data_IF_355488514386
#
_entry.id   IF_355488514386
#
_cell.length_a   1.000
_cell.length_b   1.000
_cell.length_c   1.000
_cell.angle_alpha   90.00
_cell.angle_beta   90.00
_cell.angle_gamma   90.00
#
_symmetry.space_group_name_H-M   'P 1'
#
loop_
_entity.id
_entity.type
_entity.pdbx_description
1 polymer ?
#
# COMPACT_ATOMS: atom_id res chain seq x y z
N UNK A 1 25.56 19.28 4.65
CA UNK A 1 24.69 19.29 3.30
C UNK A 1 23.76 17.81 3.09
N UNK A 2 22.44 17.85 3.78
CA UNK A 2 21.59 16.78 3.31
C UNK A 2 21.51 16.63 2.17
N UNK A 3 21.48 15.76 1.21
CA UNK A 3 21.71 15.04 -0.07
C UNK A 3 19.51 15.08 -0.08
N UNK A 4 18.99 15.51 -0.86
CA UNK A 4 17.78 16.08 -1.00
C UNK A 4 17.26 14.58 -2.03
N UNK A 5 17.04 13.36 -1.42
CA UNK A 5 16.24 12.67 -1.71
C UNK A 5 15.23 12.23 -3.24
N UNK A 6 15.44 12.68 -4.27
CA UNK A 6 14.51 13.09 -4.97
C UNK A 6 14.00 11.35 -5.32
N UNK A 7 12.64 11.44 -5.27
CA UNK A 7 11.73 10.21 -5.66
C UNK A 7 11.98 9.01 -6.92
N UNK A 8 11.45 8.14 -7.50
CA UNK A 8 11.76 7.64 -8.72
C UNK A 8 10.80 8.20 -10.02
N UNK A 9 11.10 8.89 -10.83
CA UNK A 9 10.31 9.17 -11.62
C UNK A 9 9.91 7.92 -12.99
N UNK A 10 8.50 7.80 -13.34
CA UNK A 10 7.67 7.18 -13.84
C UNK A 10 8.65 6.58 -14.72
N UNK A 11 9.72 7.02 -15.40
CA UNK A 11 10.58 6.44 -16.69
C UNK A 11 12.20 5.90 -15.79
N UNK A 12 12.31 5.77 -14.93
CA UNK A 12 13.25 4.91 -14.01
C UNK A 12 12.98 3.66 -13.99
N UNK A 13 13.47 2.98 -15.16
CA UNK A 13 13.94 1.88 -15.06
C UNK A 13 14.48 0.83 -13.90
N UNK A 14 13.44 -0.07 -13.52
CA UNK A 14 13.83 -0.86 -12.58
C UNK A 14 14.53 -1.44 -12.52
N UNK A 15 15.64 -2.25 -11.34
CA UNK A 15 16.40 -3.12 -11.40
C UNK A 15 16.70 -4.04 -10.35
N UNK A 16 15.88 -5.59 -10.18
CA UNK A 16 15.97 -6.13 -9.26
C UNK A 16 16.77 -6.27 -8.26
N UNK A 17 17.05 -6.27 -7.15
CA UNK A 17 18.01 -5.72 -6.01
C UNK A 17 18.87 -4.72 -6.24
N UNK A 18 18.49 -3.98 -6.70
CA UNK A 18 18.97 -2.32 -6.82
C UNK A 18 18.01 -1.26 -5.77
N UNK A 19 18.80 -0.63 -4.73
CA UNK A 19 18.43 0.13 -4.25
C UNK A 19 17.72 1.48 -4.82
N UNK A 20 16.49 2.65 -4.54
CA UNK A 20 15.88 3.60 -5.09
C UNK A 20 15.67 4.60 -3.86
N UNK A 21 15.56 5.42 -3.95
CA UNK A 21 15.11 6.88 -3.36
C UNK A 21 12.99 6.37 -4.01
N UNK A 22 12.72 5.84 -2.45
CA UNK A 22 11.33 5.67 -2.97
C UNK A 22 10.10 6.19 -2.10
N UNK A 23 9.12 6.99 -2.78
CA UNK A 23 8.07 7.38 -1.97
C UNK A 23 7.32 6.42 -0.98
N UNK A 24 7.09 6.83 0.40
CA UNK A 24 6.80 6.03 1.03
C UNK A 24 5.72 6.48 2.20
N UNK A 25 4.84 5.96 2.88
CA UNK A 25 4.25 5.96 3.78
C UNK A 25 4.69 5.55 5.14
N UNK A 26 4.64 7.10 6.11
CA UNK A 26 4.74 6.21 7.53
C UNK A 26 3.44 5.87 7.92
N UNK A 27 3.38 4.94 8.45
CA UNK A 27 2.33 4.43 9.50
C UNK A 27 2.26 5.06 10.88
N UNK A 28 1.00 5.07 11.17
CA UNK A 28 1.35 5.20 13.17
C UNK A 28 1.84 4.07 14.05
N UNK A 29 2.37 2.70 13.25
CA UNK A 29 2.95 1.95 14.36
C UNK A 29 4.32 2.10 13.82
N UNK A 30 4.41 3.06 12.94
CA UNK A 30 6.47 3.37 12.69
C UNK A 30 6.58 2.48 11.63
N UNK A 31 5.62 1.59 10.68
CA UNK A 31 6.53 1.21 9.56
C UNK A 31 5.78 1.90 8.37
N UNK A 32 7.05 1.62 7.71
CA UNK A 32 7.96 2.39 6.28
C UNK A 32 6.88 1.72 5.03
N UNK A 33 6.28 1.97 4.92
CA UNK A 33 5.07 1.27 3.72
C UNK A 33 5.60 1.85 1.92
N UNK A 34 6.24 1.53 0.77
CA UNK A 34 6.26 1.62 -0.50
C UNK A 34 4.91 2.04 -1.11
N UNK A 35 4.76 3.40 -1.35
CA UNK A 35 3.54 3.70 -2.09
C UNK A 35 4.21 4.35 -4.05
N UNK A 36 2.78 3.64 -4.75
CA UNK A 36 2.71 3.67 -5.77
C UNK A 36 1.47 5.13 -6.16
N UNK A 37 1.90 5.52 -7.44
CA UNK A 37 1.12 6.79 -7.63
C UNK A 37 0.50 8.11 -7.24
N UNK A 38 -0.87 8.66 -7.42
CA UNK A 38 -1.25 9.85 -6.61
C UNK A 38 -2.34 9.53 -5.76
N UNK A 39 -2.32 10.16 -4.26
CA UNK A 39 -3.53 10.14 -3.62
C UNK A 39 -4.77 10.69 -4.39
N UNK A 40 -5.71 9.28 -4.14
CA UNK A 40 -7.01 9.67 -4.95
C UNK A 40 -8.21 8.78 -4.04
N UNK A 41 -9.11 8.68 -4.68
CA UNK A 41 -10.20 8.53 -3.87
C UNK A 41 -11.33 7.10 -5.02
N UNK A 42 -11.99 6.42 -4.99
CA UNK A 42 -12.39 5.70 -5.90
C UNK A 42 -14.00 5.42 -5.54
N UNK A 43 -15.12 6.54 -5.68
CA UNK A 43 -16.62 6.64 -5.23
C UNK A 43 -17.32 5.50 -5.93
N UNK A 44 -17.09 5.37 -7.19
CA UNK A 44 -17.67 4.36 -7.96
C UNK A 44 -17.43 2.88 -7.57
N UNK A 45 -16.40 2.40 -6.71
CA UNK A 45 -15.79 1.36 -5.88
C UNK A 45 -16.71 1.44 -4.62
N UNK A 46 -17.34 2.41 -4.26
CA UNK A 46 -17.33 3.01 -2.67
C UNK A 46 -17.02 2.97 -1.71
N UNK A 47 -14.86 3.35 -2.28
CA UNK A 47 -13.92 3.58 -1.69
C UNK A 47 -13.94 5.36 -1.27
N UNK A 48 -14.71 5.92 -0.26
CA UNK A 48 -14.88 7.50 -0.57
C UNK A 48 -13.89 8.06 0.04
N UNK A 49 -13.02 7.44 1.19
CA UNK A 49 -11.78 8.14 1.44
C UNK A 49 -10.32 7.95 0.74
N UNK A 50 -9.72 9.37 0.80
CA UNK A 50 -9.02 9.88 0.07
C UNK A 50 -7.29 8.26 0.34
N UNK A 51 -6.75 7.59 -0.35
CA UNK A 51 -6.10 6.53 -0.19
C UNK A 51 -4.80 6.76 -1.37
N UNK A 52 -3.66 5.98 -0.52
CA UNK A 52 -2.74 5.93 -1.91
C UNK A 52 -2.57 3.69 -1.76
N UNK A 53 -2.33 3.48 -2.78
CA UNK A 53 -1.82 2.01 -3.07
C UNK A 53 -0.24 1.70 -2.21
N UNK A 54 -0.15 0.34 -1.91
CA UNK A 54 1.19 -0.22 -2.01
C UNK A 54 1.68 -0.59 -3.22
N UNK A 55 3.25 0.02 -3.39
CA UNK A 55 4.08 -0.19 -4.02
C UNK A 55 4.76 -1.64 -3.50
N UNK A 56 4.03 -2.54 -4.28
CA UNK A 56 5.06 -4.38 -3.80
C UNK A 56 6.29 -4.63 -4.70
N UNK A 57 6.66 -3.81 -5.43
CA UNK A 57 8.10 -3.56 -5.74
C UNK A 57 9.40 -3.71 -5.38
N UNK A 58 8.76 -3.38 -3.85
CA UNK A 58 10.25 -2.81 -2.84
C UNK A 58 10.40 -3.49 -1.91
N UNK A 59 10.82 -3.55 -1.29
CA UNK A 59 11.11 -4.91 -0.33
C UNK A 59 10.45 -4.42 1.18
N UNK A 60 9.68 -5.21 1.82
CA UNK A 60 8.78 -4.84 3.04
C UNK A 60 8.78 -6.08 4.29
N UNK A 61 9.22 -5.98 5.30
CA UNK A 61 9.32 -6.86 6.32
C UNK A 61 8.20 -7.76 6.04
N UNK A 62 8.82 -9.13 6.24
CA UNK A 62 7.27 -10.07 6.28
C UNK A 62 5.94 -9.73 7.48
N UNK A 63 6.59 -9.31 8.33
CA UNK A 63 4.94 -8.72 9.13
C UNK A 63 4.15 -7.74 7.91
N UNK A 64 4.95 -7.14 7.35
CA UNK A 64 4.17 -6.02 6.84
C UNK A 64 3.19 -6.88 5.60
N UNK A 65 4.05 -7.18 5.51
CA UNK A 65 3.36 -8.46 3.39
C UNK A 65 2.14 -9.15 4.40
N UNK A 66 2.42 -9.91 4.97
CA UNK A 66 1.43 -10.76 5.97
C UNK A 66 -0.11 -9.19 6.53
N UNK A 67 0.58 -8.55 7.20
CA UNK A 67 -0.30 -7.42 7.39
C UNK A 67 -1.39 -7.44 6.22
N UNK A 68 -0.50 -6.72 5.25
CA UNK A 68 -1.19 -5.79 4.12
C UNK A 68 -1.35 -6.77 2.89
N UNK A 69 -1.74 -8.15 2.82
CA UNK A 69 -1.69 -9.64 2.04
C UNK A 69 -1.39 -9.14 0.96
N UNK A 70 0.12 -8.99 0.64
CA UNK A 70 0.83 -8.79 -0.45
C UNK A 70 1.12 -9.91 -1.34
N UNK A 71 1.16 -10.38 -2.26
CA UNK A 71 1.14 -11.60 -3.23
C UNK A 71 2.76 -11.96 -3.43
N UNK A 72 3.03 -12.70 -4.16
CA UNK A 72 4.28 -13.22 -4.94
C UNK A 72 4.83 -12.22 -5.50
N UNK A 73 3.78 -11.39 -6.50
CA UNK A 73 3.50 -10.83 -7.54
C UNK A 73 3.09 -9.25 -6.65
N UNK A 74 3.68 -8.92 -5.78
CA UNK A 74 3.66 -7.53 -5.09
C UNK A 74 2.17 -6.80 -5.51
N UNK A 75 1.55 -7.43 -5.86
CA UNK A 75 -0.27 -7.04 -5.61
C UNK A 75 -1.11 -7.42 -4.34
N UNK A 76 -1.67 -6.49 -4.19
CA UNK A 76 -2.31 -5.83 -2.60
C UNK A 76 -4.00 -5.37 -2.91
N UNK A 77 -5.20 -5.47 -2.54
CA UNK A 77 -6.56 -4.50 -2.32
C UNK A 77 -6.01 -3.85 -1.20
N UNK A 78 -5.44 -3.90 -0.29
CA UNK A 78 -4.71 -3.55 0.79
C UNK A 78 -5.01 -1.57 0.25
N UNK A 79 -5.86 -0.92 1.04
CA UNK A 79 -5.25 0.57 0.61
C UNK A 79 -4.83 1.30 2.20
N UNK A 80 -4.26 2.37 2.05
CA UNK A 80 -3.68 3.32 2.76
C UNK A 80 -4.36 4.35 3.26
N UNK A 81 -4.92 4.70 4.37
CA UNK A 81 -5.69 5.91 4.45
C UNK A 81 -5.03 6.97 4.42
N UNK A 82 -5.14 8.11 3.65
CA UNK A 82 -4.64 9.14 3.78
C UNK A 82 -5.31 10.04 5.09
N UNK A 83 -6.42 10.30 5.89
CA UNK A 83 -6.99 11.26 6.61
C UNK A 83 -6.97 10.34 7.89
N UNK A 84 -6.83 11.05 9.16
CA UNK A 84 -6.39 11.10 10.19
C UNK A 84 -7.90 10.46 10.83
N UNK A 85 -9.38 10.68 10.56
CA UNK A 85 -10.40 10.66 11.06
C UNK A 85 -11.14 9.80 10.77
N UNK A 86 -10.08 8.53 10.38
CA UNK A 86 -10.54 7.14 10.21
C UNK A 86 -9.50 6.75 11.65
N UNK A 87 -10.72 5.47 12.06
CA UNK A 87 -10.09 5.33 13.29
C UNK A 87 -9.35 4.01 13.30
N UNK A 88 -8.65 3.45 12.00
CA UNK A 88 -8.04 2.29 12.01
C UNK A 88 -7.07 2.65 11.55
N UNK A 89 -6.07 1.07 11.75
CA UNK A 89 -4.47 0.83 11.79
C UNK A 89 -3.96 1.07 10.59
N UNK A 90 -4.35 1.61 9.52
CA UNK A 90 -4.00 2.08 7.98
C UNK A 90 -3.86 3.64 7.34
N UNK A 91 -3.26 4.67 9.01
CA UNK A 91 -3.77 6.02 8.50
C UNK A 91 -2.22 6.18 8.46
N UNK A 92 -2.19 6.92 7.45
CA UNK A 92 -0.85 7.63 7.03
C UNK A 92 -0.29 8.43 7.78
N UNK A 93 0.69 8.65 8.54
CA UNK A 93 1.07 9.68 9.28
C UNK A 93 1.64 11.24 8.49
N UNK A 94 3.08 10.49 7.76
CA UNK A 94 3.05 11.32 6.94
C UNK A 94 4.08 10.89 5.29
N UNK A 95 4.21 11.36 4.43
CA UNK A 95 5.15 10.57 3.43
C UNK A 95 6.28 11.33 3.49
N UNK A 96 6.95 10.43 3.32
CA UNK A 96 8.96 10.30 3.39
C UNK A 96 9.39 9.91 1.80
N UNK A 97 10.81 10.77 1.88
CA UNK A 97 11.56 9.27 0.72
C UNK A 97 12.76 8.50 1.75
N UNK A 98 12.62 7.27 0.85
CA UNK A 98 13.15 6.25 1.54
C UNK A 98 14.01 5.06 0.44
N UNK A 99 15.22 5.06 1.12
CA UNK A 99 16.36 4.07 -0.05
C UNK A 99 15.67 2.49 0.34
N UNK A 100 15.22 2.25 -0.66
CA UNK A 100 14.27 0.67 -0.91
C UNK A 100 14.89 -0.22 -1.99
N UNK A 101 14.91 -1.21 -1.70
CA UNK A 101 15.71 -2.26 -2.18
C UNK A 101 14.53 -2.62 -3.09
N UNK A 102 14.68 -2.79 -4.21
CA UNK A 102 13.47 -3.13 -5.75
C UNK A 102 13.49 -5.01 -5.69
N UNK A 103 12.67 -5.70 -5.20
CA UNK A 103 12.67 -7.02 -5.12
C UNK A 103 12.11 -7.85 -6.30
N UNK A 104 11.23 -6.93 -7.19
CA UNK A 104 10.46 -7.84 -8.02
C UNK A 104 9.73 -6.11 -8.94
N UNK A 105 9.30 -6.62 -10.12
CA UNK A 105 9.22 -5.42 -11.39
C UNK A 105 7.64 -5.88 -11.22
N UNK A 106 6.87 -6.40 -10.58
CA UNK A 106 5.61 -6.38 -10.80
C UNK A 106 5.06 -5.45 -9.37
N UNK A 107 3.97 -5.21 -9.29
CA UNK A 107 3.12 -4.31 -8.12
C UNK A 107 1.41 -4.00 -9.19
N UNK A 108 0.60 -4.23 -8.25
CA UNK A 108 -0.13 -3.18 -8.18
C UNK A 108 -1.58 -3.68 -6.99
N UNK A 109 -3.08 -3.65 -7.87
CA UNK A 109 -4.22 -3.83 -7.41
C UNK A 109 -4.21 -5.77 -7.58
N UNK A 110 -4.51 -6.96 -6.74
CA UNK A 110 -5.10 -7.97 -6.91
C UNK A 110 -6.54 -7.94 -6.68
N UNK A 111 -7.54 -7.42 -8.07
CA UNK A 111 -8.84 -7.51 -7.95
C UNK A 111 -9.28 -8.80 -7.22
N UNK A 112 -10.40 -8.76 -6.15
CA UNK A 112 -11.17 -9.79 -5.87
C UNK A 112 -11.46 -10.58 -6.77
N UNK A 113 -11.65 -11.82 -6.86
CA UNK A 113 -12.50 -12.60 -7.70
C UNK A 113 -13.72 -12.99 -7.89
N UNK A 114 -14.52 -13.00 -9.21
CA UNK A 114 -15.63 -12.41 -9.16
C UNK A 114 -16.58 -13.69 -8.51
N UNK A 115 -16.05 -14.48 -7.58
CA UNK A 115 -16.99 -15.22 -6.55
C UNK A 115 -16.56 -14.68 -5.31
N UNK A 116 -15.94 -13.60 -5.05
CA UNK A 116 -16.15 -13.16 -4.13
C UNK A 116 -16.90 -12.03 -3.39
N UNK A 117 -17.60 -12.43 -2.42
CA UNK A 117 -18.90 -11.90 -2.17
C UNK A 117 -18.23 -10.74 -0.97
N UNK A 118 -16.75 -10.26 -1.09
CA UNK A 118 -15.82 -9.27 -0.15
C UNK A 118 -15.63 -8.41 -1.41
N UNK A 119 -16.49 -6.96 -1.73
CA UNK A 119 -15.95 -5.82 -2.19
C UNK A 119 -14.30 -5.39 -1.36
N UNK A 120 -13.87 -5.68 -0.39
CA UNK A 120 -13.34 -5.53 0.38
C UNK A 120 -12.28 -6.45 1.28
N UNK A 121 -11.82 -7.46 -0.15
CA UNK A 121 -11.00 -8.46 -0.21
C UNK A 121 -9.83 -9.00 1.62
N UNK A 122 -10.69 -9.39 2.17
CA UNK A 122 -10.33 -10.63 3.19
C UNK A 122 -9.86 -9.35 4.32
N UNK A 123 -11.08 -8.65 4.93
CA UNK A 123 -11.77 -8.28 6.26
C UNK A 123 -11.20 -9.61 7.30
N UNK A 124 -10.55 -10.74 7.20
CA UNK A 124 -11.32 -11.89 7.86
C UNK A 124 -10.65 -11.36 9.50
N UNK A 125 -11.87 -10.71 10.15
CA UNK A 125 -11.97 -10.62 11.38
C UNK A 125 -13.19 -9.86 12.28
N UNK A 126 -14.18 -9.63 11.27
CA UNK A 126 -15.38 -8.97 11.97
C UNK A 126 -16.48 -10.20 11.62
N UNK A 127 -17.00 -10.57 12.33
CA UNK A 127 -18.47 -11.52 12.62
C UNK A 127 -19.50 -10.62 13.05
N UNK A 128 -19.88 -11.08 11.50
CA UNK A 128 -21.32 -9.60 11.44
C UNK A 128 -21.91 -10.84 12.23
N UNK A 129 -23.12 -10.07 13.48
CA UNK A 129 -23.94 -10.69 13.90
C UNK A 129 -25.34 -10.75 12.82
N UNK A 130 -25.46 -11.66 12.82
CA UNK A 130 -26.93 -11.97 11.93
C UNK A 130 -27.64 -10.93 12.74
N UNK A 131 -28.20 -10.29 12.34
CA UNK A 131 -29.79 -9.92 12.55
C UNK A 131 -30.76 -9.95 11.72
N UNK A 132 -31.65 -10.75 11.90
CA UNK A 132 -33.20 -11.22 11.58
C UNK A 132 -33.74 -10.21 10.92
#
# INVERSE_FOLDING_TARGET
MKAELIPISKNTQLIVGKSYPVRCARMKDGAIIPIIGKKHADPELGVVGEHYHIDGRFFLPKAVTEKYQIDEDGRTNVILCANEEDIDWNCIVELVVKQKKCVRLTTGVNPPSRDSTSIWGSLKGFEILQVV
#
